data_IF_814662671958
#
_entry.id   IF_814662671958
#
_cell.length_a   1.000
_cell.length_b   1.000
_cell.length_c   1.000
_cell.angle_alpha   90.00
_cell.angle_beta   90.00
_cell.angle_gamma   90.00
#
_symmetry.space_group_name_H-M   'P 1'
#
loop_
_entity.id
_entity.type
_entity.pdbx_description
1 polymer ?
#
# COMPACT_ATOMS: atom_id res chain seq x y z
N UNK A 1 -25.03 20.96 -21.89
CA UNK A 1 -24.95 19.48 -21.93
C UNK A 1 -24.69 18.97 -20.30
N UNK A 2 -25.33 18.22 -19.95
CA UNK A 2 -24.80 17.30 -18.66
C UNK A 2 -24.40 16.13 -19.35
N UNK A 3 -22.83 15.82 -19.00
CA UNK A 3 -22.24 14.67 -19.91
C UNK A 3 -22.35 13.60 -18.95
N UNK A 4 -23.19 12.50 -18.67
CA UNK A 4 -23.24 11.52 -18.05
C UNK A 4 -22.03 10.21 -18.42
N UNK A 5 -21.10 10.11 -17.69
CA UNK A 5 -20.08 9.15 -17.74
C UNK A 5 -19.16 9.14 -16.51
N UNK A 6 -18.32 8.37 -16.51
CA UNK A 6 -16.89 8.68 -15.78
C UNK A 6 -16.93 10.34 -15.78
N UNK A 7 -16.58 10.52 -14.13
CA UNK A 7 -15.85 11.80 -14.16
C UNK A 7 -14.45 11.86 -13.27
N UNK A 8 -13.86 12.88 -13.15
CA UNK A 8 -12.66 12.95 -12.31
C UNK A 8 -13.50 12.94 -10.74
N UNK A 9 -13.19 12.34 -9.82
CA UNK A 9 -13.22 12.33 -8.20
C UNK A 9 -13.03 13.97 -7.48
N UNK A 10 -14.49 15.07 -7.53
CA UNK A 10 -14.38 15.79 -6.43
C UNK A 10 -13.82 16.06 -5.33
N UNK A 11 -12.49 16.48 -5.05
CA UNK A 11 -11.79 16.26 -4.31
C UNK A 11 -11.82 17.87 -3.13
N UNK A 12 -11.38 17.74 -1.77
CA UNK A 12 -11.67 18.37 -1.20
C UNK A 12 -10.19 18.61 -1.18
N UNK A 13 -8.65 19.50 -1.38
CA UNK A 13 -7.62 19.94 -0.89
C UNK A 13 -7.55 21.20 -0.34
N UNK A 14 -6.11 21.03 1.09
CA UNK A 14 -5.65 22.06 2.04
C UNK A 14 -5.27 23.22 1.56
N UNK A 15 -4.86 22.87 0.42
CA UNK A 15 -3.93 24.12 -0.18
C UNK A 15 -4.07 24.00 -2.03
N UNK A 16 -3.28 25.11 -2.79
CA UNK A 16 -2.94 25.36 -3.77
C UNK A 16 -2.41 24.31 -4.17
N UNK A 17 -1.24 24.26 -4.14
CA UNK A 17 0.05 23.57 -4.11
C UNK A 17 -0.58 21.88 -4.32
N UNK A 18 -1.48 21.06 -3.39
CA UNK A 18 -2.13 20.20 -3.49
C UNK A 18 -2.74 19.94 -4.37
N UNK A 19 -3.83 21.40 -5.03
CA UNK A 19 -4.66 21.03 -6.01
C UNK A 19 -3.55 20.55 -7.43
N UNK A 20 -2.28 21.12 -7.82
CA UNK A 20 -1.76 20.89 -8.57
C UNK A 20 -0.79 19.76 -8.22
N UNK A 21 -0.46 19.01 -7.26
CA UNK A 21 0.17 17.55 -7.05
C UNK A 21 -0.67 16.67 -7.73
N UNK A 22 -2.34 17.14 -7.54
CA UNK A 22 -3.34 16.10 -7.72
C UNK A 22 -3.25 16.02 -8.87
N UNK A 23 -3.01 17.09 -9.92
CA UNK A 23 -3.87 17.36 -11.27
C UNK A 23 -2.16 16.87 -11.92
N UNK A 24 -1.21 17.19 -11.41
CA UNK A 24 0.15 16.36 -12.06
C UNK A 24 -0.11 14.62 -11.96
N UNK A 25 -0.66 13.92 -10.85
CA UNK A 25 -0.70 13.02 -10.71
C UNK A 25 -1.58 12.12 -11.60
N UNK A 26 -2.37 13.05 -12.34
CA UNK A 26 -3.56 12.55 -12.88
C UNK A 26 -3.49 12.49 -14.37
N UNK A 27 -2.28 13.14 -14.66
CA UNK A 27 -1.81 13.33 -15.99
C UNK A 27 -0.93 12.20 -16.16
N UNK A 28 0.00 12.34 -15.20
CA UNK A 28 1.31 11.41 -15.49
C UNK A 28 0.39 9.94 -14.96
N UNK A 29 -0.39 9.25 -14.30
CA UNK A 29 -1.47 8.35 -14.44
C UNK A 29 -2.11 7.83 -15.49
N UNK A 30 -2.46 8.65 -16.29
CA UNK A 30 -2.93 8.48 -17.89
C UNK A 30 -2.40 8.44 -18.63
N UNK A 31 -0.92 8.99 -18.74
CA UNK A 31 -0.42 9.27 -19.65
C UNK A 31 0.53 7.91 -20.27
N UNK A 32 1.71 7.93 -18.21
CA UNK A 32 2.33 6.63 -18.22
C UNK A 32 2.11 5.48 -17.27
N UNK A 33 1.00 5.26 -16.52
CA UNK A 33 0.78 4.36 -16.32
C UNK A 33 -0.33 3.33 -16.58
N UNK A 34 -1.89 4.22 -17.03
CA UNK A 34 -2.98 3.39 -17.38
C UNK A 34 -2.83 2.51 -18.56
N UNK A 35 -2.45 2.96 -19.61
CA UNK A 35 -2.02 2.37 -21.41
C UNK A 35 -1.42 1.10 -21.01
N UNK A 36 -0.37 0.71 -20.27
CA UNK A 36 0.39 -0.48 -20.38
C UNK A 36 -0.19 -1.26 -19.04
N UNK A 37 -0.92 -0.77 -18.03
CA UNK A 37 -1.60 -1.65 -16.77
C UNK A 37 -2.08 -3.55 -17.05
N UNK A 38 -3.00 -3.06 -18.43
CA UNK A 38 -3.30 -4.23 -18.47
C UNK A 38 -2.28 -5.77 -19.50
N UNK A 39 -1.33 -4.99 -19.70
CA UNK A 39 -0.60 -6.19 -20.92
C UNK A 39 0.69 -6.29 -19.90
N UNK A 40 1.10 -5.55 -18.69
CA UNK A 40 2.34 -5.39 -17.83
C UNK A 40 1.97 -6.05 -17.02
N UNK A 41 0.46 -6.43 -16.00
CA UNK A 41 0.28 -7.06 -15.13
C UNK A 41 -0.06 -8.71 -15.72
N UNK A 42 -0.35 -8.97 -16.97
CA UNK A 42 -0.76 -10.07 -17.76
C UNK A 42 0.81 -10.52 -17.95
N UNK A 43 1.81 -9.85 -17.90
CA UNK A 43 3.21 -10.43 -18.35
C UNK A 43 4.17 -10.11 -16.79
N UNK A 44 3.32 -10.08 -16.00
CA UNK A 44 4.05 -9.99 -14.49
C UNK A 44 5.42 -8.92 -14.35
N UNK A 45 4.98 -8.00 -15.25
CA UNK A 45 6.62 -6.73 -15.25
C UNK A 45 6.41 -5.95 -13.97
N UNK A 46 7.48 -6.07 -13.52
CA UNK A 46 7.39 -4.62 -12.47
C UNK A 46 7.76 -3.68 -13.63
N UNK A 47 6.96 -2.23 -12.90
CA UNK A 47 7.45 -1.09 -13.53
C UNK A 47 8.41 -0.63 -12.83
N UNK A 48 9.83 -1.16 -12.76
CA UNK A 48 10.70 -0.07 -11.78
C UNK A 48 10.56 1.86 -12.63
N UNK A 49 10.59 1.54 -13.89
CA UNK A 49 10.51 3.47 -14.48
C UNK A 49 9.65 3.91 -14.09
N UNK A 50 8.61 3.78 -14.05
CA UNK A 50 7.03 3.88 -13.23
C UNK A 50 7.89 4.67 -11.83
N UNK A 51 8.57 4.05 -11.06
CA UNK A 51 8.65 4.12 -9.64
C UNK A 51 10.19 5.16 -9.74
N UNK A 52 10.74 5.44 -10.41
CA UNK A 52 11.97 6.23 -11.04
C UNK A 52 11.29 7.48 -11.01
N UNK A 53 10.31 7.62 -12.36
CA UNK A 53 9.28 8.65 -12.75
C UNK A 53 8.58 9.46 -11.06
N UNK A 54 7.74 8.60 -10.65
CA UNK A 54 7.41 9.26 -9.66
C UNK A 54 7.87 9.63 -8.44
N UNK A 55 9.01 9.17 -8.49
CA UNK A 55 10.03 9.99 -7.49
C UNK A 55 10.78 11.60 -8.18
N UNK A 56 10.71 11.25 -9.38
CA UNK A 56 11.32 12.52 -9.65
C UNK A 56 10.74 13.51 -9.99
N UNK A 57 8.89 13.17 -10.17
CA UNK A 57 8.37 14.13 -10.13
C UNK A 57 7.70 14.94 -8.38
N UNK A 58 8.70 14.05 -7.74
CA UNK A 58 8.51 14.68 -6.10
C UNK A 58 6.87 14.17 -5.38
N UNK A 59 6.76 12.80 -5.92
CA UNK A 59 5.09 12.44 -5.83
C UNK A 59 5.84 11.15 -4.84
N UNK A 60 6.82 10.89 -4.36
CA UNK A 60 7.11 9.12 -3.67
C UNK A 60 7.21 9.97 -2.35
N UNK A 61 7.81 10.82 -2.32
CA UNK A 61 8.25 10.67 -0.87
C UNK A 61 7.43 11.88 -0.35
N UNK A 62 6.31 12.15 -0.68
CA UNK A 62 4.99 13.37 -0.60
C UNK A 62 5.29 13.77 0.85
N UNK A 63 4.70 12.93 1.59
CA UNK A 63 4.76 12.86 3.14
C UNK A 63 5.77 13.07 4.00
N UNK A 64 6.85 13.31 4.11
CA UNK A 64 8.06 12.98 4.36
C UNK A 64 8.59 14.78 4.32
N UNK A 65 8.93 15.32 5.67
CA UNK A 65 10.03 16.60 5.42
C UNK A 65 10.71 17.11 4.68
N UNK A 66 10.75 18.27 3.81
CA UNK A 66 11.83 18.62 2.97
C UNK A 66 13.28 18.35 3.11
N UNK A 67 13.19 18.68 4.55
CA UNK A 67 14.56 18.45 5.30
C UNK A 67 15.49 17.23 4.67
N UNK A 68 14.57 16.05 4.51
CA UNK A 68 14.84 15.11 4.12
C UNK A 68 14.66 14.35 2.52
N UNK A 69 14.46 15.46 2.01
CA UNK A 69 14.37 15.57 0.63
C UNK A 69 12.94 14.87 0.17
N UNK A 70 11.96 14.95 1.42
CA UNK A 70 10.32 15.06 0.83
C UNK A 70 9.45 16.02 0.73
N UNK A 71 8.03 15.74 -0.16
CA UNK A 71 7.81 17.27 -0.50
C UNK A 71 6.43 17.62 1.11
N UNK A 72 7.54 17.58 2.29
CA UNK A 72 6.38 18.23 3.32
C UNK A 72 4.69 18.35 3.28
N UNK A 73 3.84 17.89 2.40
CA UNK A 73 2.67 17.61 2.27
C UNK A 73 2.07 16.73 3.91
N UNK A 74 0.51 17.36 3.41
CA UNK A 74 -0.32 16.28 4.39
C UNK A 74 -0.35 15.20 4.17
N UNK A 75 -0.61 13.98 5.32
CA UNK A 75 -0.77 12.96 4.45
C UNK A 75 -2.08 12.62 4.12
N UNK A 76 -3.17 13.83 4.35
CA UNK A 76 -4.18 13.40 3.64
C UNK A 76 -4.21 13.99 2.16
N UNK A 77 -3.11 14.71 1.57
CA UNK A 77 -2.73 14.73 -0.13
C UNK A 77 -1.98 13.22 -0.37
N UNK A 78 -0.98 13.04 0.13
CA UNK A 78 -0.20 11.70 -0.18
C UNK A 78 -1.49 10.58 -0.07
N UNK A 79 -2.17 10.21 0.87
CA UNK A 79 -3.52 9.54 0.25
C UNK A 79 -4.16 9.52 -0.92
N UNK A 80 -4.03 10.68 -1.62
CA UNK A 80 -5.24 10.70 -2.45
C UNK A 80 -4.20 10.93 -3.79
N UNK A 81 -3.39 11.15 -3.21
CA UNK A 81 -2.25 10.80 -4.71
C UNK A 81 -2.35 9.38 -4.98
N UNK A 82 -1.55 8.74 -3.55
CA UNK A 82 -1.93 7.04 -3.99
C UNK A 82 -3.12 6.49 -4.50
N UNK A 83 -4.76 6.88 -4.24
CA UNK A 83 -5.85 6.50 -4.75
C UNK A 83 -5.76 6.61 -6.52
N UNK A 84 -5.35 8.24 -6.78
CA UNK A 84 -5.19 8.27 -8.45
C UNK A 84 -4.48 7.50 -8.76
N UNK A 85 -3.01 7.04 -8.08
CA UNK A 85 -2.27 5.77 -8.60
C UNK A 85 -2.61 4.72 -8.72
N UNK A 86 -3.29 4.19 -7.53
CA UNK A 86 -4.05 2.43 -7.64
C UNK A 86 -5.25 2.82 -8.28
N UNK A 87 -5.77 4.01 -9.04
CA UNK A 87 -6.65 3.42 -9.95
C UNK A 87 -6.21 3.46 -11.46
N UNK A 88 -5.13 3.56 -11.67
CA UNK A 88 -4.37 4.11 -13.16
C UNK A 88 -3.99 2.24 -13.07
N UNK A 89 -3.09 2.35 -11.60
CA UNK A 89 -2.50 0.47 -11.83
C UNK A 89 -2.19 0.48 -10.35
N UNK A 90 -3.22 -0.84 -9.90
CA UNK A 90 -2.58 -0.97 -8.07
C UNK A 90 -1.76 -1.46 -7.78
N UNK A 91 -0.76 -1.76 -8.55
CA UNK A 91 0.87 -2.51 -8.97
C UNK A 91 1.59 -1.39 -8.08
N UNK A 92 1.04 -0.09 -8.70
CA UNK A 92 2.09 0.92 -9.09
C UNK A 92 1.51 1.65 -7.58
N UNK A 93 0.42 2.26 -7.12
CA UNK A 93 -0.81 2.53 -5.67
C UNK A 93 0.28 2.07 -4.62
N UNK A 94 -0.14 0.85 -4.63
CA UNK A 94 0.40 -0.28 -3.69
C UNK A 94 1.90 -0.20 -3.48
N UNK A 95 2.49 -0.63 -4.10
CA UNK A 95 3.94 -0.59 -4.22
C UNK A 95 4.41 1.18 -3.73
N UNK A 96 4.13 1.68 -4.15
CA UNK A 96 4.40 3.40 -3.64
C UNK A 96 4.23 3.11 -2.44
N UNK A 97 3.04 2.40 -1.66
CA UNK A 97 2.56 2.42 -0.19
C UNK A 97 3.94 2.28 0.48
N UNK A 98 4.21 0.58 -0.09
CA UNK A 98 5.13 -0.06 0.49
C UNK A 98 6.58 0.28 0.40
N UNK A 99 6.89 0.97 -0.73
CA UNK A 99 8.17 1.67 -0.73
C UNK A 99 8.20 3.18 0.29
N UNK A 100 7.26 3.80 0.51
CA UNK A 100 6.73 5.04 1.72
C UNK A 100 6.99 4.33 3.09
N UNK A 101 5.98 2.90 3.50
CA UNK A 101 6.21 2.61 4.43
C UNK A 101 7.66 1.95 4.99
N UNK A 102 8.43 1.55 4.39
CA UNK A 102 9.98 0.82 4.40
C UNK A 102 10.69 1.62 4.57
N UNK A 103 10.39 3.21 4.26
CA UNK A 103 11.43 4.72 4.45
C UNK A 103 10.85 5.19 6.07
N UNK A 104 10.26 4.95 6.87
CA UNK A 104 9.47 5.28 7.81
C UNK A 104 10.45 4.72 9.33
N UNK A 105 10.75 3.90 9.37
CA UNK A 105 12.09 3.69 10.38
C UNK A 105 12.82 4.63 9.94
N UNK A 106 13.93 5.16 9.29
CA UNK A 106 15.03 5.97 9.26
C UNK A 106 14.27 7.28 9.13
N UNK A 107 13.24 7.48 8.79
CA UNK A 107 12.63 8.66 8.69
C UNK A 107 12.38 9.47 10.27
N UNK A 108 11.61 8.53 10.85
CA UNK A 108 11.24 8.94 12.58
C UNK A 108 12.01 8.60 13.19
N UNK A 109 13.18 7.03 13.08
CA UNK A 109 13.63 6.90 14.08
C UNK A 109 15.12 6.90 13.75
N UNK A 110 15.53 7.37 12.45
CA UNK A 110 17.15 7.38 12.05
C UNK A 110 18.02 8.34 12.86
N UNK A 111 18.97 8.16 13.25
CA UNK A 111 20.24 9.08 13.42
C UNK A 111 19.96 10.02 12.39
N UNK A 112 20.43 11.32 12.81
CA UNK A 112 20.73 12.57 12.07
C UNK A 112 21.59 12.06 10.51
N UNK A 113 22.93 11.38 11.02
CA UNK A 113 23.65 10.19 9.92
C UNK A 113 23.22 9.47 8.98
N UNK A 114 22.04 8.25 9.57
CA UNK A 114 21.31 7.71 8.59
C UNK A 114 20.38 8.28 7.69
N UNK A 115 19.76 9.52 8.32
CA UNK A 115 18.61 10.54 7.52
C UNK A 115 18.85 10.96 6.37
N UNK A 116 20.34 11.69 6.92
CA UNK A 116 21.11 12.05 5.88
C UNK A 116 21.91 11.78 4.64
N UNK A 117 22.21 10.26 5.14
CA UNK A 117 23.34 9.35 4.20
C UNK A 117 21.93 8.77 3.31
N UNK A 118 20.52 8.27 3.53
CA UNK A 118 19.47 7.50 2.98
C UNK A 118 18.73 7.95 2.29
N UNK A 119 17.84 8.77 3.49
CA UNK A 119 16.32 9.58 2.77
C UNK A 119 16.52 10.17 1.74
N UNK A 120 17.30 11.10 0.75
CA UNK A 120 17.23 11.47 -0.50
C UNK A 120 17.52 10.52 -1.43
N UNK A 121 18.30 9.22 -1.38
CA UNK A 121 17.98 8.95 -2.88
C UNK A 121 16.35 7.49 -2.51
N UNK A 122 16.11 7.50 -1.23
CA UNK A 122 15.18 6.58 -0.81
C UNK A 122 14.02 7.70 -1.37
N UNK A 123 13.76 8.69 -1.09
CA UNK A 123 12.46 9.45 -1.56
C UNK A 123 12.55 10.02 -2.75
N UNK A 124 13.74 10.32 -3.42
CA UNK A 124 13.74 10.69 -4.84
C UNK A 124 13.41 9.55 -5.93
N UNK A 125 13.44 8.26 -5.23
CA UNK A 125 13.10 7.21 -5.90
C UNK A 125 14.22 6.70 -6.92
N UNK A 126 15.10 6.98 -6.36
CA UNK A 126 16.71 6.48 -7.16
C UNK A 126 16.98 4.82 -6.19
N UNK A 127 16.47 4.88 -4.95
CA UNK A 127 16.29 3.53 -4.13
C UNK A 127 14.91 3.18 -4.20
N UNK A 128 14.76 1.58 -4.56
CA UNK A 128 13.40 1.25 -3.91
C UNK A 128 13.31 0.26 -2.61
N UNK A 129 12.52 0.51 -1.94
CA UNK A 129 12.24 -0.49 -0.54
C UNK A 129 11.61 -1.28 -0.59
N UNK A 130 12.06 -2.36 0.59
CA UNK A 130 10.73 -3.30 0.91
C UNK A 130 10.50 -3.29 2.16
N UNK A 131 9.51 -3.61 2.68
CA UNK A 131 9.44 -4.00 4.49
C UNK A 131 9.32 -5.31 4.72
N UNK A 132 10.02 -5.76 5.58
CA UNK A 132 10.41 -6.96 6.03
C UNK A 132 10.31 -7.46 7.62
N UNK A 133 8.69 -8.07 7.77
CA UNK A 133 8.33 -8.19 8.55
C UNK A 133 7.46 -10.06 9.13
N UNK A 134 6.48 -9.90 7.71
CA UNK A 134 6.18 -11.39 8.14
C UNK A 134 7.32 -12.69 7.62
N UNK A 135 7.01 -13.93 8.19
CA UNK A 135 7.68 -14.96 8.40
C UNK A 135 6.53 -15.88 7.78
N UNK A 136 7.11 -16.98 7.50
CA UNK A 136 6.34 -18.72 7.20
C UNK A 136 5.21 -18.65 8.79
N UNK A 137 5.86 -18.32 9.37
CA UNK A 137 5.17 -18.77 10.77
C UNK A 137 4.54 -17.67 11.85
N UNK A 138 5.25 -16.78 11.46
CA UNK A 138 4.42 -15.54 11.24
C UNK A 138 3.89 -14.27 10.32
N UNK A 139 2.38 -14.59 10.27
CA UNK A 139 1.42 -13.27 9.51
C UNK A 139 1.00 -12.25 10.55
N UNK A 140 -0.23 -12.35 10.95
CA UNK A 140 -0.72 -11.88 12.14
C UNK A 140 -0.22 -11.97 13.51
N UNK A 141 0.34 -12.82 13.85
CA UNK A 141 1.47 -12.94 14.86
C UNK A 141 2.24 -12.23 14.39
N UNK A 142 2.54 -11.50 13.99
CA UNK A 142 4.03 -10.11 13.85
C UNK A 142 5.19 -10.06 14.96
N UNK A 143 4.46 -10.40 16.46
CA UNK A 143 5.34 -10.32 17.08
C UNK A 143 6.30 -12.24 17.64
N UNK A 144 6.02 -13.01 16.84
CA UNK A 144 6.54 -14.45 17.16
C UNK A 144 7.54 -14.59 15.94
N UNK A 145 8.17 -13.81 14.95
CA UNK A 145 9.29 -13.80 14.34
C UNK A 145 10.27 -14.77 14.88
N UNK A 146 11.00 -14.58 14.16
CA UNK A 146 12.32 -15.92 14.42
C UNK A 146 13.51 -15.49 13.59
N UNK A 147 13.44 -14.74 12.68
CA UNK A 147 14.66 -14.38 11.84
C UNK A 147 15.31 -13.83 12.96
N UNK A 148 16.98 -13.83 13.19
CA UNK A 148 17.38 -13.42 14.25
C UNK A 148 18.59 -12.35 13.91
N UNK A 149 19.00 -11.62 14.43
CA UNK A 149 20.24 -10.72 14.83
C UNK A 149 20.98 -11.14 15.34
N UNK A 150 22.17 -11.43 15.46
CA UNK A 150 23.11 -11.89 16.64
C UNK A 150 24.09 -11.18 16.96
N UNK A 151 24.90 -10.37 17.63
CA UNK A 151 25.70 -8.90 18.04
C UNK A 151 27.14 -10.05 17.81
N UNK A 152 27.60 -9.13 16.46
CA UNK A 152 29.49 -9.91 15.93
C UNK A 152 30.15 -8.75 16.00
N UNK A 153 30.79 -8.59 17.08
CA UNK A 153 31.94 -7.34 17.37
C UNK A 153 30.73 -5.97 17.39
N UNK A 154 30.83 -4.87 16.31
CA UNK A 154 30.62 -3.86 16.02
C UNK A 154 29.58 -4.16 15.08
N UNK A 155 29.22 -5.17 14.21
CA UNK A 155 28.12 -5.52 13.33
C UNK A 155 27.16 -6.67 13.64
N UNK A 156 25.93 -6.88 12.79
CA UNK A 156 25.13 -7.61 13.73
C UNK A 156 25.37 -8.86 12.28
N UNK A 157 25.08 -10.17 12.46
CA UNK A 157 24.94 -11.24 11.82
C UNK A 157 23.06 -12.04 11.37
N UNK A 158 22.42 -11.15 10.40
CA UNK A 158 21.25 -11.75 10.19
C UNK A 158 20.72 -12.96 9.73
N UNK A 159 20.13 -13.66 10.64
CA UNK A 159 19.77 -15.41 9.44
C UNK A 159 18.03 -15.27 9.86
N UNK A 160 17.62 -16.09 8.44
CA UNK A 160 16.31 -16.08 8.72
C UNK A 160 15.58 -16.14 7.01
N UNK A 161 14.32 -16.65 7.14
CA UNK A 161 13.29 -16.12 5.93
C UNK A 161 12.34 -15.47 6.47
N UNK A 162 11.78 -14.08 5.62
CA UNK A 162 10.71 -13.41 5.25
C UNK A 162 10.37 -13.93 4.35
N UNK A 163 8.76 -13.48 4.30
CA UNK A 163 8.02 -14.29 3.55
C UNK A 163 6.99 -12.86 2.85
N UNK A 164 6.01 -12.98 1.92
CA UNK A 164 5.01 -12.12 1.19
C UNK A 164 5.73 -10.77 0.97
N UNK A 165 7.23 -10.48 0.47
CA UNK A 165 7.98 -9.29 0.62
C UNK A 165 7.59 -8.81 -0.89
N UNK A 166 6.95 -8.06 -0.83
CA UNK A 166 6.32 -7.30 -1.98
C UNK A 166 8.02 -6.26 -2.20
N UNK A 167 8.32 -6.39 -3.21
CA UNK A 167 10.04 -5.54 -3.95
C UNK A 167 10.98 -6.62 -3.53
N UNK A 168 10.19 -7.98 -3.25
CA UNK A 168 11.35 -8.80 -3.41
C UNK A 168 12.08 -9.60 -4.40
N UNK A 169 13.85 -9.35 -4.25
CA UNK A 169 14.21 -9.73 -5.51
C UNK A 169 14.21 -8.19 -6.02
N UNK A 170 14.02 -7.09 -6.67
CA UNK A 170 14.21 -6.05 -7.01
C UNK A 170 14.36 -4.43 -6.49
N UNK A 171 14.21 -4.78 -5.04
CA UNK A 171 14.45 -3.70 -4.20
C UNK A 171 16.11 -3.23 -3.37
N UNK A 172 16.72 -2.29 -3.41
CA UNK A 172 17.16 -1.68 -3.48
C UNK A 172 17.95 -1.78 -1.91
N UNK A 173 16.82 -1.33 -1.05
CA UNK A 173 17.29 -1.89 0.26
C UNK A 173 15.72 -2.36 1.02
N UNK A 174 16.03 -2.89 2.10
CA UNK A 174 14.89 -4.07 3.34
C UNK A 174 15.14 -3.30 4.22
N UNK A 175 13.94 -2.62 4.77
CA UNK A 175 13.65 -2.83 6.39
C UNK A 175 13.33 -3.98 7.32
N UNK A 176 14.03 -4.07 7.93
CA UNK A 176 14.25 -5.93 8.76
C UNK A 176 13.79 -5.83 10.34
N UNK A 177 13.08 -6.58 10.45
CA UNK A 177 12.70 -6.53 11.32
C UNK A 177 13.14 -7.74 12.24
N UNK A 178 14.04 -8.13 12.79
CA UNK A 178 14.62 -9.24 13.68
C UNK A 178 15.19 -9.33 14.68
N UNK A 179 15.09 -10.88 15.37
CA UNK A 179 14.84 -10.63 16.53
C UNK A 179 16.94 -10.66 17.31
N UNK A 180 16.48 -9.77 18.25
CA UNK A 180 17.96 -9.25 18.44
C UNK A 180 18.01 -9.69 20.38
N UNK A 181 16.75 -9.89 20.50
CA UNK A 181 17.11 -9.91 21.84
C UNK A 181 16.20 -11.20 22.53
N UNK A 182 15.21 -10.88 24.03
CA UNK A 182 14.86 -11.93 24.60
C UNK A 182 13.31 -12.60 23.32
N UNK A 183 12.13 -13.26 23.93
CA UNK A 183 10.99 -13.18 23.63
C UNK A 183 9.80 -12.18 23.21
N UNK A 184 9.04 -12.33 22.64
CA UNK A 184 8.01 -11.14 22.37
C UNK A 184 8.66 -9.50 21.81
N UNK A 185 7.42 -8.77 21.66
CA UNK A 185 8.19 -7.49 21.12
C UNK A 185 9.27 -6.75 21.57
N UNK A 186 9.42 -7.10 22.81
CA UNK A 186 11.24 -6.33 23.52
C UNK A 186 11.73 -6.85 22.59
N UNK A 187 12.15 -7.87 21.72
CA UNK A 187 13.18 -8.73 21.74
C UNK A 187 13.73 -7.76 20.14
N UNK A 188 12.75 -7.82 19.41
CA UNK A 188 12.65 -7.38 17.75
C UNK A 188 13.33 -5.97 17.94
N UNK A 189 14.96 -5.84 17.05
CA UNK A 189 15.28 -4.38 15.92
C UNK A 189 14.71 -4.34 15.23
N UNK A 190 14.45 -3.20 14.54
CA UNK A 190 14.83 -2.49 12.90
C UNK A 190 16.11 -2.28 12.29
N UNK A 191 16.16 -2.71 11.16
CA UNK A 191 17.66 -2.96 10.85
C UNK A 191 17.38 -2.46 9.00
N UNK A 192 18.08 -1.75 8.85
CA UNK A 192 17.91 -1.14 6.95
C UNK A 192 19.19 -1.82 6.42
N UNK A 193 19.03 -3.28 5.50
CA UNK A 193 19.59 -4.00 4.95
C UNK A 193 19.91 -3.53 3.94
N UNK A 194 21.33 -3.03 2.80
CA UNK A 194 21.03 -3.28 1.04
C UNK A 194 20.69 -4.48 0.57
N UNK A 195 20.42 -3.72 -0.51
CA UNK A 195 19.55 -5.47 -0.96
C UNK A 195 20.47 -6.34 -1.97
N UNK A 196 21.72 -5.69 -1.71
CA UNK A 196 22.72 -6.49 -2.81
C UNK A 196 23.89 -7.06 -1.67
N UNK A 197 23.42 -7.17 -0.22
CA UNK A 197 24.03 -7.58 0.49
C UNK A 197 24.47 -9.14 0.83
N UNK A 198 25.90 -8.90 1.07
CA UNK A 198 25.96 -10.49 0.92
C UNK A 198 25.40 -11.59 2.10
N UNK A 199 25.11 -12.84 1.43
CA UNK A 199 23.64 -13.62 1.93
C UNK A 199 22.52 -13.31 2.12
N UNK A 200 22.23 -12.05 1.04
CA UNK A 200 20.55 -11.95 1.11
C UNK A 200 20.00 -12.50 -0.85
N UNK A 201 19.46 -12.86 -0.48
CA UNK A 201 18.51 -13.75 -1.35
C UNK A 201 17.11 -13.95 -1.76
N UNK A 202 16.30 -13.44 -2.95
CA UNK A 202 15.00 -14.21 -3.02
C UNK A 202 14.74 -15.08 -3.29
N UNK A 203 13.70 -16.11 -3.47
CA UNK A 203 12.85 -16.91 -4.09
C UNK A 203 12.21 -16.51 -5.01
N UNK A 204 11.81 -17.72 -6.07
CA UNK A 204 10.90 -16.73 -6.95
C UNK A 204 9.95 -16.49 -6.60
N UNK A 205 9.43 -15.26 -7.06
CA UNK A 205 8.21 -14.50 -6.97
C UNK A 205 6.62 -15.97 -6.68
N UNK A 206 5.80 -15.10 -6.29
CA UNK A 206 4.92 -16.11 -5.52
C UNK A 206 3.54 -15.99 -7.01
N UNK A 207 2.93 -16.80 -7.41
CA UNK A 207 1.93 -17.13 -8.19
C UNK A 207 0.75 -16.57 -7.30
N UNK A 208 0.79 -15.44 -7.98
CA UNK A 208 -0.76 -14.82 -7.13
C UNK A 208 -2.18 -14.43 -8.41
N UNK A 209 -3.23 -14.85 -7.50
CA UNK A 209 -4.55 -14.35 -7.78
C UNK A 209 -4.36 -12.81 -8.82
N UNK A 210 -3.61 -11.74 -8.22
CA UNK A 210 -3.81 -10.53 -8.84
C UNK A 210 -2.48 -10.11 -8.48
N UNK A 211 -2.51 -8.45 -8.82
CA UNK A 211 -0.82 -7.80 -8.71
C UNK A 211 0.62 -8.53 -9.20
N UNK A 212 0.03 -9.53 -10.38
CA UNK A 212 1.52 -10.23 -11.31
C UNK A 212 2.45 -9.44 -11.69
N UNK A 213 2.04 -7.97 -11.89
CA UNK A 213 3.22 -7.34 -11.50
C UNK A 213 4.03 -6.54 -10.88
N UNK A 214 3.51 -7.02 -9.50
CA UNK A 214 4.26 -6.60 -8.07
C UNK A 214 5.05 -8.22 -7.94
N UNK A 215 6.36 -7.50 -7.67
CA UNK A 215 6.95 -9.14 -7.26
C UNK A 215 6.82 -9.13 -5.67
N UNK A 216 6.62 -10.37 -5.28
CA UNK A 216 6.24 -11.20 -3.68
C UNK A 216 6.92 -12.23 -3.68
N UNK A 217 8.23 -11.84 -3.09
CA UNK A 217 8.77 -13.55 -2.62
C UNK A 217 8.90 -13.62 -1.41
N UNK A 218 9.60 -14.81 -1.03
CA UNK A 218 10.29 -14.68 0.05
C UNK A 218 11.53 -14.50 0.52
N UNK A 219 12.41 -13.75 1.09
CA UNK A 219 13.73 -13.34 1.44
C UNK A 219 14.88 -13.87 2.62
N UNK A 220 15.29 -14.61 1.76
CA UNK A 220 16.57 -14.80 2.73
C UNK A 220 17.62 -14.59 2.83
N UNK A 221 17.85 -14.91 4.44
CA UNK A 221 19.02 -14.41 5.06
C UNK A 221 19.99 -15.40 5.63
N UNK A 222 21.24 -15.54 4.80
CA UNK A 222 21.86 -16.66 5.41
C UNK A 222 23.28 -15.26 5.99
N UNK A 223 23.01 -15.53 7.22
CA UNK A 223 24.20 -15.06 7.64
C UNK A 223 25.03 -13.55 7.00
N UNK A 224 23.64 -12.52 6.94
CA UNK A 224 23.80 -11.34 6.39
C UNK A 224 24.48 -10.32 7.73
N UNK A 225 25.66 -9.52 6.80
CA UNK A 225 26.38 -8.70 8.34
C UNK A 225 26.01 -7.63 7.68
N UNK A 226 25.70 -6.71 8.61
CA UNK A 226 25.18 -5.40 8.77
C UNK A 226 25.59 -4.50 10.16
N UNK A 227 26.16 -3.41 9.94
CA UNK A 227 26.69 -2.74 11.01
C UNK A 227 26.21 -1.96 11.96
N UNK A 228 26.20 -1.97 13.13
CA UNK A 228 25.15 -1.37 13.88
C UNK A 228 24.90 0.13 13.48
N UNK A 229 25.66 0.94 12.73
CA UNK A 229 25.03 2.46 11.85
C UNK A 229 23.88 2.21 11.26
N UNK A 230 23.82 0.61 11.16
CA UNK A 230 22.45 0.68 10.33
C UNK A 230 21.04 0.08 11.07
N UNK A 231 21.19 -0.44 12.26
CA UNK A 231 20.46 -0.79 13.63
C UNK A 231 19.56 0.75 13.29
N UNK A 232 18.38 0.31 13.10
CA UNK A 232 17.13 2.03 13.50
C UNK A 232 16.36 2.00 14.82
N UNK A 233 16.65 3.28 15.00
CA UNK A 233 16.22 3.27 16.40
C UNK A 233 16.93 2.69 17.56
N UNK A 234 16.73 2.68 18.83
CA UNK A 234 16.76 1.63 20.16
C UNK A 234 16.95 -0.34 19.97
N UNK A 235 17.85 -0.91 20.29
CA UNK A 235 17.85 -2.16 20.67
C UNK A 235 16.63 -2.89 21.30
N UNK A 236 15.42 -3.49 20.64
CA UNK A 236 14.42 -4.08 21.34
C UNK A 236 13.18 -2.94 20.84
N UNK A 237 13.72 -1.83 20.04
CA UNK A 237 12.41 -1.00 19.69
C UNK A 237 11.75 -1.45 18.46
N UNK A 238 12.27 -2.17 17.91
CA UNK A 238 11.58 -2.41 16.47
C UNK A 238 10.49 -2.77 16.30
N UNK A 239 9.86 -3.56 17.39
CA UNK A 239 8.68 -3.88 16.97
C UNK A 239 7.47 -2.62 16.83
N UNK A 240 7.76 -1.69 18.00
CA UNK A 240 7.00 -0.53 18.34
C UNK A 240 7.18 0.22 17.22
N UNK A 241 8.12 0.33 16.69
CA UNK A 241 8.44 1.40 15.62
C UNK A 241 7.54 0.30 13.51
N UNK A 242 7.40 -0.92 14.19
CA UNK A 242 6.80 -1.45 12.87
C UNK A 242 5.05 -1.23 13.10
N UNK A 243 4.80 -1.29 14.65
CA UNK A 243 3.10 -0.69 14.91
C UNK A 243 3.00 0.64 14.35
N UNK A 244 4.04 1.48 14.65
CA UNK A 244 3.75 2.86 14.01
C UNK A 244 3.95 3.29 12.60
N UNK A 245 4.57 2.65 12.13
CA UNK A 245 4.35 2.66 10.50
C UNK A 245 3.11 1.94 10.04
N UNK A 246 2.58 0.75 10.60
CA UNK A 246 1.34 0.07 9.91
C UNK A 246 0.12 0.76 10.03
N UNK A 247 0.04 1.58 11.46
CA UNK A 247 -1.12 2.39 11.85
C UNK A 247 -1.42 3.62 10.47
N UNK A 248 -0.24 4.21 10.09
CA UNK A 248 -0.16 5.13 8.85
C UNK A 248 -0.11 3.99 7.58
N UNK A 249 0.61 2.64 7.65
CA UNK A 249 0.40 2.02 6.24
C UNK A 249 -1.13 1.09 6.17
N UNK A 250 -1.58 1.21 6.86
CA UNK A 250 -3.48 1.18 7.15
C UNK A 250 -4.53 2.21 5.62
N UNK A 251 -3.16 3.43 6.12
CA UNK A 251 -4.41 4.57 5.38
C UNK A 251 -4.07 4.32 4.17
N UNK A 252 -2.46 4.07 3.99
CA UNK A 252 -2.12 3.74 2.33
C UNK A 252 -2.80 2.78 1.76
N UNK A 253 -3.47 1.69 2.45
CA UNK A 253 -4.40 0.67 1.75
C UNK A 253 -5.53 0.42 1.56
N UNK A 254 -6.36 2.09 2.58
CA UNK A 254 -7.71 2.68 2.40
C UNK A 254 -7.54 3.34 1.21
N UNK A 255 -6.46 3.73 0.94
CA UNK A 255 -6.68 4.80 -0.49
C UNK A 255 -6.53 3.87 -1.98
N UNK A 256 -5.41 2.96 -1.53
CA UNK A 256 -5.40 2.18 -2.86
C UNK A 256 -6.68 1.36 -3.33
N UNK A 257 -7.41 0.81 -2.10
CA UNK A 257 -8.47 0.62 -2.49
C UNK A 257 -9.55 0.67 -2.94
N UNK A 258 -10.00 2.20 -2.47
CA UNK A 258 -10.90 2.97 -2.81
C UNK A 258 -10.50 3.67 -4.49
N UNK A 259 -9.00 3.45 -4.71
CA UNK A 259 -8.58 4.20 -6.24
C UNK A 259 -9.17 2.89 -7.33
N UNK A 260 -8.84 1.77 -6.47
CA UNK A 260 -9.09 0.49 -7.25
C UNK A 260 -11.28 0.15 -7.38
N UNK A 261 -11.47 0.67 -6.03
CA UNK A 261 -13.52 0.73 -6.64
C UNK A 261 -13.37 1.46 -7.53
N UNK A 262 -13.14 2.81 -7.91
CA UNK A 262 -13.39 4.12 -8.50
C UNK A 262 -12.78 3.42 -10.01
N UNK A 263 -12.06 3.01 -10.49
CA UNK A 263 -11.81 2.48 -11.25
C UNK A 263 -12.93 1.77 -11.94
N UNK A 264 -13.27 0.51 -11.04
CA UNK A 264 -14.03 -0.80 -10.96
C UNK A 264 -15.38 -0.23 -11.55
N UNK A 265 -15.93 0.90 -10.76
CA UNK A 265 -16.92 2.00 -11.11
C UNK A 265 -17.03 2.63 -12.17
N UNK A 266 -15.48 3.05 -12.62
CA UNK A 266 -15.74 4.10 -13.67
C UNK A 266 -16.01 3.19 -14.84
N UNK A 267 -15.04 1.86 -15.26
CA UNK A 267 -15.53 0.90 -16.11
C UNK A 267 -16.93 0.40 -16.39
N UNK A 268 -17.27 0.30 -15.40
CA UNK A 268 -18.77 -0.60 -15.31
C UNK A 268 -19.61 0.43 -15.86
N UNK A 269 -19.53 1.99 -15.42
CA UNK A 269 -20.47 2.71 -15.66
C UNK A 269 -19.56 3.36 -17.40
N UNK A 270 -18.93 3.24 -17.72
CA UNK A 270 -18.89 3.44 -19.16
C UNK A 270 -19.44 2.34 -20.31
N UNK A 271 -19.14 1.17 -19.44
CA UNK A 271 -20.02 0.39 -20.73
C UNK A 271 -21.48 0.38 -20.05
N UNK A 272 -21.87 0.24 -19.45
CA UNK A 272 -23.50 -0.01 -19.25
C UNK A 272 -24.55 1.33 -19.60
N UNK A 273 -23.35 2.43 -19.85
CA UNK A 273 -24.21 3.90 -20.91
C UNK A 273 -24.10 3.63 -21.98
N UNK A 274 -23.20 2.70 -22.44
CA UNK A 274 -22.90 2.15 -24.28
C UNK A 274 -23.64 1.23 -24.48
N UNK A 275 -23.40 0.21 -24.11
CA UNK A 275 -24.32 -1.26 -23.90
C UNK A 275 -25.67 -1.13 -23.99
N UNK A 276 -26.09 -1.75 -25.10
CA UNK A 276 -27.65 -2.13 -25.20
C UNK A 276 -28.25 -3.20 -25.13
N UNK A 277 -29.26 -3.55 -24.61
CA UNK A 277 -30.40 -4.57 -24.62
C UNK A 277 -31.90 -4.21 -24.51
N UNK A 278 -32.50 -4.67 -25.56
CA UNK A 278 -33.69 -4.75 -24.97
C UNK A 278 -34.21 -3.20 -26.03
N UNK A 279 -33.67 -2.63 -26.93
CA UNK A 279 -33.38 -1.50 -27.70
C UNK A 279 -32.91 -0.22 -26.94
N UNK A 280 -32.92 -0.55 -25.84
CA UNK A 280 -32.12 0.87 -24.86
C UNK A 280 -30.39 0.44 -24.32
N UNK A 281 -30.06 1.57 -23.66
CA UNK A 281 -28.91 1.76 -23.38
C UNK A 281 -29.10 0.31 -21.73
N UNK A 282 -28.06 -0.44 -21.16
CA UNK A 282 -28.46 -0.93 -20.01
C UNK A 282 -28.52 -0.18 -18.63
N UNK A 283 -27.73 0.98 -18.50
CA UNK A 283 -28.09 1.75 -17.77
C UNK A 283 -29.62 2.25 -17.67
N UNK A 284 -30.59 1.90 -18.49
CA UNK A 284 -31.90 2.54 -18.36
C UNK A 284 -32.81 1.94 -17.33
N UNK A 285 -32.11 0.28 -16.92
CA UNK A 285 -32.51 -0.65 -16.13
C UNK A 285 -32.53 -0.48 -15.05
N UNK A 286 -33.48 0.26 -14.15
CA UNK A 286 -33.69 1.01 -12.49
C UNK A 286 -32.68 -0.06 -11.58
N UNK A 287 -33.33 -1.66 -11.96
CA UNK A 287 -32.09 -2.21 -11.01
C UNK A 287 -30.13 -2.11 -11.33
N UNK A 288 -30.01 -1.66 -12.45
CA UNK A 288 -28.46 -1.69 -12.54
C UNK A 288 -27.96 -0.28 -11.69
N UNK A 289 -28.95 0.67 -12.45
CA UNK A 289 -28.60 1.72 -12.00
C UNK A 289 -28.66 1.94 -10.12
N UNK A 290 -29.41 0.65 -9.55
CA UNK A 290 -29.30 0.98 -8.27
C UNK A 290 -27.95 0.76 -7.76
N UNK A 291 -27.43 -0.44 -8.43
CA UNK A 291 -25.85 -0.89 -8.01
C UNK A 291 -24.91 0.14 -8.51
N UNK A 292 -25.25 1.32 -9.50
CA UNK A 292 -24.74 1.73 -9.77
C UNK A 292 -24.27 3.25 -8.32
N UNK A 293 -25.49 3.48 -7.80
CA UNK A 293 -25.73 4.08 -6.78
C UNK A 293 -24.71 3.51 -5.25
N UNK A 294 -25.41 2.38 -5.20
CA UNK A 294 -24.72 1.54 -4.11
C UNK A 294 -23.18 1.45 -4.16
N UNK A 295 -22.34 1.40 -5.90
CA UNK A 295 -21.18 1.60 -5.43
C UNK A 295 -20.66 2.83 -5.55
N UNK A 296 -21.38 3.80 -5.87
CA UNK A 296 -20.93 5.30 -5.77
C UNK A 296 -20.85 5.94 -4.26
N UNK A 297 -22.18 5.55 -3.76
CA UNK A 297 -21.92 5.65 -2.46
C UNK A 297 -21.31 5.01 -1.27
N UNK A 298 -21.00 3.78 -1.51
CA UNK A 298 -19.54 3.46 -0.67
C UNK A 298 -18.38 3.73 -0.96
N UNK A 299 -18.14 4.11 -2.22
CA UNK A 299 -16.93 4.64 -2.24
C UNK A 299 -16.90 6.09 -1.85
N UNK A 300 -17.56 6.96 -2.02
CA UNK A 300 -17.54 7.94 -1.16
C UNK A 300 -17.28 8.20 0.18
N UNK A 301 -18.41 7.36 1.04
CA UNK A 301 -17.83 6.49 2.35
C UNK A 301 -16.75 6.26 2.91
N UNK A 302 -16.31 5.60 2.17
CA UNK A 302 -14.86 4.92 2.42
C UNK A 302 -13.95 6.19 2.06
N UNK A 303 -14.03 7.18 1.14
CA UNK A 303 -12.91 8.06 1.16
C UNK A 303 -13.04 9.16 2.05
N UNK A 304 -14.30 9.49 2.39
CA UNK A 304 -14.46 10.42 3.46
C UNK A 304 -13.94 9.54 4.68
N UNK A 305 -14.03 8.36 4.92
CA UNK A 305 -13.28 7.76 6.38
C UNK A 305 -12.10 7.84 6.20
N UNK A 306 -11.30 7.52 5.26
CA UNK A 306 -9.66 7.55 5.18
C UNK A 306 -9.37 9.28 5.84
N UNK A 307 -9.79 9.90 4.57
CA UNK A 307 -9.65 11.50 4.99
C UNK A 307 -9.94 12.00 6.30
N UNK A 308 -10.64 11.62 6.98
CA UNK A 308 -11.27 11.80 8.17
C UNK A 308 -9.72 11.25 9.57
N UNK A 309 -9.71 10.24 9.11
CA UNK A 309 -8.60 9.31 9.95
C UNK A 309 -6.99 9.93 9.40
N UNK A 310 -6.71 10.41 8.49
CA UNK A 310 -5.66 10.75 8.28
C UNK A 310 -5.08 12.51 8.75
N UNK A 311 -6.59 13.44 8.34
CA UNK A 311 -6.57 14.90 9.03
C UNK A 311 -6.45 14.59 10.76
N UNK A 312 -6.51 13.20 11.56
CA UNK A 312 -6.32 13.28 13.13
C UNK A 312 -4.64 12.89 13.14
N UNK A 313 -3.99 12.14 12.10
CA UNK A 313 -2.74 11.85 12.08
C UNK A 313 -2.22 13.32 11.65
N UNK A 314 -2.67 14.33 11.04
CA UNK A 314 -1.69 15.16 10.58
C UNK A 314 -2.05 16.13 11.57
N UNK A 315 -2.57 16.30 12.68
CA UNK A 315 -3.07 17.28 14.03
C UNK A 315 -2.12 16.10 14.70
N UNK A 316 -1.59 15.28 14.84
CA UNK A 316 -1.15 14.40 16.19
C UNK A 316 -2.11 13.81 16.92
N UNK A 317 -3.72 13.44 16.59
CA UNK A 317 -4.32 13.23 17.34
C UNK A 317 -4.15 11.57 17.17
N UNK A 318 -4.83 10.96 18.19
CA UNK A 318 -4.70 9.32 18.10
C UNK A 318 -5.81 8.73 16.87
N UNK A 319 -5.31 8.34 16.01
CA UNK A 319 -5.69 7.86 14.76
C UNK A 319 -5.79 6.77 14.45
N UNK A 320 -5.22 5.48 14.99
CA UNK A 320 -5.09 3.97 15.16
C UNK A 320 -6.10 3.42 14.65
N UNK A 321 -7.30 3.69 15.73
CA UNK A 321 -8.58 2.58 15.97
C UNK A 321 -9.30 3.36 14.30
N UNK A 322 -9.13 4.93 14.07
CA UNK A 322 -9.72 5.35 12.80
C UNK A 322 -9.19 4.85 11.17
N UNK A 323 -7.89 4.50 11.41
CA UNK A 323 -7.20 3.89 10.49
C UNK A 323 -7.43 2.37 9.94
N UNK A 324 -7.78 1.50 11.09
CA UNK A 324 -8.25 0.40 11.27
C UNK A 324 -9.44 0.21 10.40
N UNK A 325 -10.37 1.28 11.03
CA UNK A 325 -12.44 1.10 10.49
C UNK A 325 -11.84 1.58 9.19
N UNK A 326 -11.03 2.58 8.59
CA UNK A 326 -10.80 2.76 7.17
C UNK A 326 -10.66 1.56 6.59
N UNK A 327 -9.12 0.73 6.68
CA UNK A 327 -8.66 0.20 6.08
C UNK A 327 -9.88 -1.35 6.00
N UNK A 328 -10.39 -1.26 7.13
CA UNK A 328 -11.51 -2.05 7.15
C UNK A 328 -12.48 -1.84 5.99
N UNK A 329 -13.29 -0.96 6.17
CA UNK A 329 -14.50 -0.35 5.33
C UNK A 329 -13.72 -0.58 3.77
N UNK A 330 -12.95 0.17 3.58
CA UNK A 330 -12.81 0.62 2.28
C UNK A 330 -12.03 -0.87 1.44
N UNK A 331 -11.35 -2.15 2.18
CA UNK A 331 -11.13 -2.77 1.62
C UNK A 331 -12.25 -3.98 1.37
N UNK A 332 -13.15 -3.96 2.14
CA UNK A 332 -14.46 -4.75 1.81
C UNK A 332 -15.69 -3.71 0.68
N UNK A 333 -15.18 -2.74 0.86
CA UNK A 333 -16.55 -2.26 -0.37
C UNK A 333 -15.31 -2.22 -1.59
N UNK A 334 -13.94 -2.39 -1.42
CA UNK A 334 -13.38 -2.66 -2.82
C UNK A 334 -13.68 -3.82 -3.59
N UNK A 335 -13.73 -4.92 -2.53
CA UNK A 335 -14.57 -6.15 -3.23
C UNK A 335 -15.43 -6.28 -3.69
N UNK A 336 -16.67 -5.52 -2.31
CA UNK A 336 -17.82 -5.51 -3.12
C UNK A 336 -18.32 -4.68 -4.87
N UNK A 337 -17.56 -3.63 -4.75
CA UNK A 337 -17.86 -2.66 -6.14
C UNK A 337 -16.68 -3.55 -7.26
N UNK A 338 -15.99 -4.20 -6.80
CA UNK A 338 -15.12 -4.95 -8.04
C UNK A 338 -16.30 -5.98 -8.42
N UNK A 339 -16.82 -6.72 -7.61
CA UNK A 339 -17.46 -8.38 -7.47
C UNK A 339 -18.87 -7.20 -8.68
N UNK A 340 -19.13 -6.34 -8.30
CA UNK A 340 -20.58 -5.70 -8.66
C UNK A 340 -20.37 -5.00 -10.21
N UNK A 341 -19.38 -4.50 -10.55
CA UNK A 341 -18.50 -4.23 -11.88
C UNK A 341 -18.53 -5.33 -12.97
N UNK A 342 -17.88 -6.46 -12.42
CA UNK A 342 -18.29 -7.91 -12.96
C UNK A 342 -19.50 -8.70 -13.43
N UNK A 343 -20.68 -8.36 -12.48
CA UNK A 343 -21.84 -8.43 -12.99
C UNK A 343 -22.41 -7.31 -13.57
N UNK A 344 -22.22 -6.29 -14.08
CA UNK A 344 -22.60 -5.34 -14.39
C UNK A 344 -21.89 -5.19 -15.77
N UNK A 345 -21.22 -5.61 -16.46
CA UNK A 345 -20.11 -5.83 -17.33
C UNK A 345 -21.21 -7.47 -18.35
N UNK A 346 -21.45 -8.44 -17.46
CA UNK A 346 -21.76 -9.67 -17.52
C UNK A 346 -21.05 -10.47 -18.32
N UNK A 347 -21.26 -11.12 -19.37
CA UNK A 347 -20.28 -11.99 -19.59
C UNK A 347 -18.63 -11.28 -20.04
N UNK A 348 -18.77 -10.32 -20.47
CA UNK A 348 -17.32 -9.47 -20.73
C UNK A 348 -16.57 -8.80 -19.59
N UNK A 349 -17.43 -8.61 -18.31
CA UNK A 349 -16.75 -8.54 -17.09
C UNK A 349 -16.16 -9.86 -16.37
N UNK A 350 -16.12 -11.02 -16.92
CA UNK A 350 -15.79 -12.18 -16.61
C UNK A 350 -14.51 -13.03 -17.37
N UNK A 351 -14.29 -11.87 -18.49
CA UNK A 351 -12.86 -12.04 -19.77
C UNK A 351 -11.81 -11.26 -19.57
N UNK A 352 -10.98 -11.93 -19.67
CA UNK A 352 -9.54 -11.19 -19.55
C UNK A 352 -9.63 -9.48 -20.38
N UNK A 353 -10.24 -9.38 -21.85
CA UNK A 353 -10.60 -8.23 -22.64
C UNK A 353 -10.53 -7.50 -22.03
N UNK A 354 -11.53 -7.40 -20.82
CA UNK A 354 -11.68 -6.30 -20.13
C UNK A 354 -11.24 -6.38 -18.62
N UNK A 355 -11.27 -5.14 -17.70
CA UNK A 355 -10.03 -4.76 -17.05
C UNK A 355 -10.93 -5.26 -15.50
N UNK A 356 -12.04 -5.52 -15.71
CA UNK A 356 -13.24 -5.76 -14.61
C UNK A 356 -12.92 -7.30 -13.92
N UNK A 357 -12.52 -8.22 -14.14
CA UNK A 357 -11.97 -9.47 -13.94
C UNK A 357 -11.04 -8.94 -12.76
N UNK A 358 -9.86 -8.59 -13.38
CA UNK A 358 -8.30 -8.20 -12.82
C UNK A 358 -8.56 -7.44 -11.76
N UNK A 359 -9.49 -6.08 -11.86
CA UNK A 359 -9.40 -5.80 -10.58
C UNK A 359 -10.34 -5.98 -9.35
N UNK A 360 -11.30 -7.43 -9.33
CA UNK A 360 -11.86 -8.07 -8.59
C UNK A 360 -10.86 -9.14 -8.01
N UNK A 361 -9.86 -10.00 -8.85
CA UNK A 361 -8.97 -10.60 -8.03
C UNK A 361 -7.44 -9.80 -7.29
N UNK A 362 -7.84 -8.74 -7.72
CA UNK A 362 -6.75 -7.85 -7.05
C UNK A 362 -7.20 -6.95 -5.87
N UNK A 363 -8.70 -6.94 -5.77
CA UNK A 363 -9.38 -6.08 -4.83
C UNK A 363 -9.16 -7.73 -3.29
N UNK A 364 -9.12 -8.65 -3.11
CA UNK A 364 -8.80 -9.40 -2.94
C UNK A 364 -8.12 -9.38 -1.63
N UNK A 365 -6.70 -9.04 -1.95
CA UNK A 365 -5.11 -9.13 -1.62
C UNK A 365 -5.62 -8.16 -0.48
N UNK A 366 -6.36 -6.71 -0.27
CA UNK A 366 -6.04 -5.17 -0.01
C UNK A 366 -6.70 -5.85 1.33
N UNK A 367 -7.70 -6.84 1.30
CA UNK A 367 -8.67 -7.55 2.56
C UNK A 367 -7.54 -8.26 3.38
N UNK A 368 -6.32 -8.67 2.95
CA UNK A 368 -5.35 -9.69 3.64
C UNK A 368 -4.34 -8.86 4.02
N UNK A 369 -3.29 -7.96 3.22
CA UNK A 369 -2.52 -7.22 3.66
C UNK A 369 -2.65 -6.08 4.64
N UNK A 370 -1.86 -5.79 5.27
CA UNK A 370 -1.46 -4.96 6.71
C UNK A 370 -2.36 -4.81 7.89
N UNK A 371 -2.59 -6.17 8.03
CA UNK A 371 -3.20 -6.75 8.81
C UNK A 371 -4.70 -7.22 7.99
N UNK A 372 -4.86 -8.32 8.47
CA UNK A 372 -6.60 -9.06 7.60
C UNK A 372 -7.41 -8.03 8.59
N UNK A 373 -8.94 -8.49 7.82
CA UNK A 373 -10.03 -7.79 7.95
C UNK A 373 -10.19 -8.04 9.30
N UNK A 374 -9.96 -9.23 9.89
CA UNK A 374 -10.20 -10.00 11.48
C UNK A 374 -9.21 -9.06 12.34
N UNK A 375 -8.04 -9.17 11.68
CA UNK A 375 -7.17 -8.32 12.46
C UNK A 375 -7.55 -6.57 12.53
N UNK A 376 -7.94 -6.17 11.94
CA UNK A 376 -8.64 -4.90 12.04
C UNK A 376 -9.66 -5.03 12.81
N UNK A 377 -10.55 -5.63 12.58
CA UNK A 377 -11.52 -5.63 13.62
C UNK A 377 -10.88 -6.21 15.28
N UNK A 378 -10.20 -6.52 15.50
CA UNK A 378 -9.68 -6.78 16.53
C UNK A 378 -9.31 -5.35 17.44
N UNK A 379 -8.11 -4.71 16.68
CA UNK A 379 -7.44 -3.68 16.95
C UNK A 379 -8.74 -2.37 17.09
N UNK A 380 -9.87 -2.33 16.42
CA UNK A 380 -11.24 -1.86 16.53
C UNK A 380 -12.45 -2.42 18.30
N UNK A 381 -12.11 -3.37 18.21
CA UNK A 381 -12.58 -3.91 19.39
C UNK A 381 -12.36 -3.50 20.56
N UNK A 382 -10.80 -3.67 20.52
CA UNK A 382 -9.50 -3.73 21.77
C UNK A 382 -9.55 -1.72 21.99
N UNK A 383 -10.04 -0.81 21.06
CA UNK A 383 -10.30 0.31 21.71
C UNK A 383 -11.30 0.85 21.89
N UNK A 384 -12.44 0.02 21.88
CA UNK A 384 -14.10 0.29 22.70
C UNK A 384 -14.44 -1.04 23.74
N UNK A 385 -13.40 -1.69 23.54
CA UNK A 385 -14.01 -2.65 25.00
C UNK A 385 -12.94 -3.34 25.74
N UNK A 386 -11.68 -2.58 25.55
CA UNK A 386 -10.31 -2.84 26.20
C UNK A 386 -9.76 -4.37 25.58
N UNK A 387 -8.53 -4.66 25.81
CA UNK A 387 -7.77 -6.30 25.79
C UNK A 387 -8.96 -7.12 25.96
N UNK A 388 -8.86 -8.52 24.88
CA UNK A 388 -9.10 -9.68 25.76
C UNK A 388 -9.00 -10.10 27.21
N UNK A 389 -9.78 -10.71 28.08
CA UNK A 389 -9.44 -11.35 28.88
C UNK A 389 -8.52 -12.57 28.81
N UNK A 390 -7.12 -12.62 29.17
CA UNK A 390 -6.81 -13.58 28.98
C UNK A 390 -6.85 -14.67 30.24
N UNK A 391 -8.18 -16.17 29.92
CA UNK A 391 -7.81 -16.81 31.04
C UNK A 391 -6.82 -17.76 31.75
#
# INVERSE_FOLDING_TARGET
MQTYGPQPVSRQLPTEEARDLLALTRDLAQREIAPAAAAEEDAGRFPRETFTLIGEAGLLGLPYPEEDGGGGQPYEVYLQVLEELAAARLTVGLGVSVHTLSCHAVAHYGSKEQRAEHLPAMLGGTLLGAYCLSEPTSGSDAAALRTRAVRDGDDWTIDGTKSWITHGGVADFYTVLARSGGEGAHGISAYLVPGDAPGLSAAVPERKMGLKGSPTAQVHFDAVRVPDTRRVGDLGQGFAIALDALDSGRLGIAACATGLAQAALNTALGYVLERRQFDRPVADFQGLRFMLADMATRIEAGRALYLAAARLRDTGQPFSARAAMAKLFCTDTAMQVTTDAVQLLGGYGYTADFPAERYMREAKVLQIVEGTNQIQRMVVARHLAGPESRG
#
